data_IF_634650348764
#
_entry.id   IF_634650348764
#
_cell.length_a   1.000
_cell.length_b   1.000
_cell.length_c   1.000
_cell.angle_alpha   90.00
_cell.angle_beta   90.00
_cell.angle_gamma   90.00
#
_symmetry.space_group_name_H-M   'P 1'
#
loop_
_entity.id
_entity.type
_entity.pdbx_description
1 polymer ?
#
# COMPACT_ATOMS: atom_id res chain seq x y z
N UNK A 1 34.73 0.39 18.80
CA UNK A 1 34.09 1.09 17.57
C UNK A 1 34.18 2.06 16.34
N UNK A 2 34.98 1.82 15.45
CA UNK A 2 34.47 2.82 14.18
C UNK A 2 32.71 3.67 14.12
N UNK A 3 32.12 4.73 14.00
CA UNK A 3 31.38 5.48 14.00
C UNK A 3 30.63 4.93 12.80
N UNK A 4 30.98 4.62 12.04
CA UNK A 4 30.28 4.33 10.50
C UNK A 4 29.91 2.99 10.57
N UNK A 5 31.12 2.16 11.09
CA UNK A 5 30.54 0.90 11.56
C UNK A 5 29.06 1.05 11.94
N UNK A 6 29.03 1.60 13.13
CA UNK A 6 27.74 1.25 13.50
C UNK A 6 26.98 1.95 13.16
N UNK A 7 27.10 3.16 12.51
CA UNK A 7 26.29 3.37 11.70
C UNK A 7 25.43 2.02 10.55
N UNK A 8 26.37 1.55 9.87
CA UNK A 8 25.89 0.84 8.79
C UNK A 8 25.31 -0.59 9.49
N UNK A 9 25.95 -0.63 11.11
CA UNK A 9 24.85 -1.60 11.61
C UNK A 9 23.86 -1.73 11.82
N UNK A 10 23.21 -0.26 12.27
CA UNK A 10 22.19 0.53 12.86
C UNK A 10 21.14 -0.27 11.22
N UNK A 11 21.80 0.43 10.16
CA UNK A 11 20.94 0.36 9.04
C UNK A 11 20.87 -1.08 8.15
N UNK A 12 21.24 -1.95 9.11
CA UNK A 12 21.24 -3.44 8.03
C UNK A 12 20.61 -3.84 9.36
N UNK A 13 20.12 -3.29 10.57
CA UNK A 13 19.31 -3.66 11.69
C UNK A 13 18.04 -3.29 11.31
N UNK A 14 17.89 -2.35 10.86
CA UNK A 14 16.08 -2.01 10.28
C UNK A 14 16.19 -2.38 9.49
N UNK A 15 16.77 -2.64 7.98
CA UNK A 15 16.13 -3.91 7.00
C UNK A 15 16.00 -4.75 7.47
N UNK A 16 16.73 -5.73 7.92
CA UNK A 16 16.18 -6.99 8.95
C UNK A 16 15.15 -6.83 9.39
N UNK A 17 15.04 -6.11 9.67
CA UNK A 17 13.40 -5.65 10.58
C UNK A 17 12.40 -5.89 9.30
N UNK A 18 12.29 -4.52 8.53
CA UNK A 18 11.66 -4.45 7.30
C UNK A 18 11.53 -5.58 6.61
N UNK A 19 12.23 -6.46 6.28
CA UNK A 19 12.69 -7.62 5.55
C UNK A 19 11.48 -8.42 6.08
N UNK A 20 11.43 -8.58 6.96
CA UNK A 20 10.44 -9.75 8.37
C UNK A 20 9.26 -9.44 8.54
N UNK A 21 9.05 -7.80 8.71
CA UNK A 21 7.24 -7.76 8.22
C UNK A 21 7.17 -7.68 6.69
N UNK A 22 7.63 -7.49 6.23
CA UNK A 22 7.25 -7.29 4.52
C UNK A 22 6.78 -9.20 4.16
N UNK A 23 7.80 -9.98 4.97
CA UNK A 23 7.22 -11.57 4.30
C UNK A 23 6.08 -11.76 5.45
N UNK A 24 5.20 -11.43 6.74
CA UNK A 24 4.37 -11.45 6.98
C UNK A 24 3.07 -10.42 6.51
N UNK A 25 3.52 -9.80 5.06
CA UNK A 25 2.80 -9.17 4.50
C UNK A 25 2.09 -8.22 5.84
N UNK A 26 2.85 -7.73 6.92
CA UNK A 26 2.90 -6.22 7.73
C UNK A 26 3.61 -4.79 6.44
N UNK A 27 2.93 -4.71 5.80
CA UNK A 27 3.88 -3.76 4.62
C UNK A 27 3.80 -2.21 5.23
N UNK A 28 2.48 -1.60 6.17
CA UNK A 28 2.71 -0.31 7.02
C UNK A 28 4.32 -0.83 7.98
N UNK A 29 4.48 -1.73 8.52
CA UNK A 29 5.36 -1.64 9.40
C UNK A 29 6.33 -1.99 8.82
N UNK A 30 7.04 -2.87 7.41
CA UNK A 30 7.98 -3.10 6.74
C UNK A 30 8.13 -1.55 6.47
N UNK A 31 7.44 -0.56 5.76
CA UNK A 31 7.62 0.81 5.13
C UNK A 31 8.57 1.37 6.24
N UNK A 32 8.22 1.46 7.41
CA UNK A 32 8.47 2.50 9.03
C UNK A 32 10.02 1.97 9.17
N UNK A 33 10.61 0.49 9.05
CA UNK A 33 11.34 0.16 8.96
C UNK A 33 12.27 0.63 8.57
N UNK A 34 12.38 0.39 6.82
CA UNK A 34 13.31 0.27 5.92
C UNK A 34 13.37 1.74 5.70
N UNK A 35 12.63 2.97 6.20
CA UNK A 35 12.42 4.38 5.77
C UNK A 35 13.85 4.58 7.01
N UNK A 36 13.81 4.02 8.69
CA UNK A 36 14.40 3.41 8.98
C UNK A 36 16.21 3.29 8.90
N UNK A 37 15.85 2.65 8.09
CA UNK A 37 17.41 1.81 7.45
C UNK A 37 17.86 3.07 6.78
N UNK A 38 17.01 3.76 5.93
CA UNK A 38 17.66 4.67 5.02
C UNK A 38 17.92 6.21 5.76
N UNK A 39 17.24 6.61 6.89
CA UNK A 39 17.73 7.75 7.92
C UNK A 39 19.12 7.62 7.93
N UNK A 40 19.60 6.31 8.63
CA UNK A 40 20.97 5.69 9.03
C UNK A 40 21.75 5.39 7.57
N UNK A 41 21.36 5.28 6.78
CA UNK A 41 22.31 5.14 5.53
C UNK A 41 21.50 5.35 4.31
N UNK A 42 21.57 6.06 3.89
CA UNK A 42 20.97 6.74 2.57
C UNK A 42 21.37 5.76 1.42
N UNK A 43 22.61 5.47 1.02
CA UNK A 43 22.74 4.04 -0.19
C UNK A 43 23.09 2.96 0.59
N UNK A 44 22.15 2.55 1.73
CA UNK A 44 21.71 1.24 1.40
C UNK A 44 20.79 0.51 0.31
N UNK A 45 21.50 0.18 -0.78
CA UNK A 45 20.34 -0.44 -1.82
C UNK A 45 19.70 -1.76 -1.45
N UNK A 46 19.93 -2.12 -0.61
CA UNK A 46 19.24 -3.13 -0.29
C UNK A 46 17.76 -2.63 0.09
N UNK A 47 18.09 -2.02 1.28
CA UNK A 47 16.98 -0.97 1.49
C UNK A 47 15.77 -0.71 0.44
N UNK A 48 16.48 0.20 -0.12
CA UNK A 48 15.67 0.88 -1.07
C UNK A 48 15.03 -0.17 -2.24
N UNK A 49 15.57 -0.66 -2.67
CA UNK A 49 15.27 -2.04 -3.24
C UNK A 49 13.96 -2.82 -2.69
N UNK A 50 14.23 -3.51 -1.45
CA UNK A 50 12.87 -3.73 -0.71
C UNK A 50 11.95 -2.82 -0.45
N UNK A 51 12.48 -1.16 -0.28
CA UNK A 51 11.38 -0.31 0.24
C UNK A 51 10.41 -0.31 -1.06
N UNK A 52 10.59 -0.35 -2.48
CA UNK A 52 9.94 -0.02 -3.94
C UNK A 52 9.46 -1.09 -3.71
N UNK A 53 9.95 -2.61 -3.57
CA UNK A 53 9.14 -3.92 -3.44
C UNK A 53 8.01 -3.77 -2.52
N UNK A 54 7.84 -3.19 -1.46
CA UNK A 54 6.88 -2.97 -0.55
C UNK A 54 5.72 -2.08 -0.95
N UNK A 55 6.17 -0.87 -1.65
CA UNK A 55 5.46 0.36 -1.96
C UNK A 55 4.72 -0.64 -3.46
N UNK A 56 5.46 -1.31 -3.84
CA UNK A 56 4.67 -1.94 -5.04
C UNK A 56 3.39 -3.02 -4.32
N UNK A 57 3.98 -3.99 -3.66
CA UNK A 57 3.43 -4.73 -3.44
C UNK A 57 1.26 -4.57 -2.92
N UNK A 58 1.49 -3.20 -2.24
CA UNK A 58 0.14 -1.90 -2.11
C UNK A 58 -0.23 -0.84 -2.84
N UNK A 59 0.31 -0.98 -4.50
CA UNK A 59 -0.18 -0.44 -5.37
C UNK A 59 0.26 0.80 -5.34
N UNK A 60 1.46 1.35 -4.39
CA UNK A 60 1.85 2.65 -4.50
C UNK A 60 3.23 2.56 -5.48
N UNK A 61 3.10 2.60 -7.14
CA UNK A 61 3.71 2.27 -7.98
C UNK A 61 4.76 3.61 -8.40
N UNK A 62 4.14 4.55 -7.91
CA UNK A 62 5.06 6.03 -8.25
C UNK A 62 6.18 5.89 -7.18
N UNK A 63 6.12 5.93 -6.02
CA UNK A 63 6.52 5.08 -4.61
C UNK A 63 8.02 4.47 -4.95
N UNK A 64 7.61 3.48 -5.57
CA UNK A 64 8.06 2.08 -5.53
C UNK A 64 9.25 2.59 -6.61
N UNK A 65 8.64 3.49 -8.18
CA UNK A 65 9.39 3.52 -9.36
C UNK A 65 10.61 4.50 -8.44
N UNK A 66 10.26 5.77 -7.44
CA UNK A 66 11.04 6.71 -6.98
C UNK A 66 12.48 5.77 -6.38
N UNK A 67 11.61 5.00 -5.59
CA UNK A 67 13.04 4.45 -4.82
C UNK A 67 13.67 3.39 -5.69
N UNK A 68 13.66 2.84 -6.69
CA UNK A 68 14.26 2.06 -7.33
C UNK A 68 15.44 2.86 -8.47
N UNK A 69 14.95 3.95 -8.85
CA UNK A 69 15.53 4.98 -10.04
C UNK A 69 16.44 5.51 -8.83
N UNK A 70 16.14 5.88 -7.69
CA UNK A 70 17.03 6.14 -6.80
C UNK A 70 18.41 4.77 -6.54
N UNK A 71 17.88 4.17 -6.27
CA UNK A 71 18.30 2.92 -5.89
C UNK A 71 19.25 2.78 -7.01
N UNK A 72 19.11 2.19 -8.44
CA UNK A 72 19.94 2.35 -9.73
C UNK A 72 20.88 3.94 -10.23
N UNK A 73 20.64 4.58 -9.32
CA UNK A 73 21.72 6.01 -9.75
C UNK A 73 22.87 5.61 -8.91
N UNK A 74 22.76 4.82 -7.72
CA UNK A 74 23.30 4.92 -6.94
C UNK A 74 24.58 3.85 -7.25
N UNK A 75 24.23 2.90 -7.64
CA UNK A 75 24.64 1.57 -8.04
C UNK A 75 23.83 1.05 -9.57
N UNK A 76 24.77 1.97 -10.12
CA UNK A 76 24.16 1.38 -11.99
C UNK A 76 24.73 0.27 -12.45
N UNK A 77 25.19 -0.62 -11.63
CA UNK A 77 25.25 -2.05 -12.40
C UNK A 77 25.33 -2.74 -11.47
N UNK A 78 24.93 -4.24 -11.65
CA UNK A 78 24.21 -5.46 -10.98
C UNK A 78 23.45 -4.94 -10.24
N UNK A 79 22.12 -4.39 -10.45
CA UNK A 79 21.34 -3.56 -9.52
C UNK A 79 20.04 -4.23 -9.88
N UNK A 80 19.35 -5.22 -8.81
CA UNK A 80 17.94 -5.63 -9.40
C UNK A 80 17.06 -4.75 -9.47
N UNK A 81 17.12 -3.25 -8.86
CA UNK A 81 15.93 -2.33 -9.51
C UNK A 81 15.68 -2.17 -10.92
N UNK A 82 17.11 -2.34 -11.54
CA UNK A 82 17.05 -2.36 -13.35
C UNK A 82 15.88 -3.61 -13.86
N UNK A 83 15.73 -4.35 -13.28
CA UNK A 83 14.89 -5.57 -13.53
C UNK A 83 13.16 -4.70 -13.15
N UNK A 84 13.31 -4.47 -11.95
CA UNK A 84 11.99 -3.83 -11.54
C UNK A 84 11.30 -3.08 -12.55
N UNK A 85 12.44 -1.47 -12.61
CA UNK A 85 12.24 -0.44 -13.21
C UNK A 85 11.21 -1.05 -15.15
N UNK A 86 12.34 -1.97 -15.54
CA UNK A 86 11.60 -1.97 -16.61
C UNK A 86 10.79 -3.42 -16.84
N UNK A 87 10.06 -3.91 -16.07
CA UNK A 87 8.90 -4.80 -15.89
C UNK A 87 7.72 -3.39 -15.64
N UNK A 88 7.68 -2.54 -15.35
CA UNK A 88 6.83 -1.72 -15.20
C UNK A 88 6.81 -0.59 -16.31
N UNK A 89 7.77 -0.27 -16.91
CA UNK A 89 8.04 0.91 -18.16
C UNK A 89 7.69 -0.38 -19.24
N UNK A 90 8.42 -1.66 -19.52
CA UNK A 90 8.23 -1.97 -20.69
C UNK A 90 6.52 -2.92 -21.05
N UNK A 91 6.02 -2.41 -19.81
CA UNK A 91 4.48 -2.79 -20.35
C UNK A 91 4.03 -1.20 -20.56
N UNK A 92 4.07 -0.90 -21.48
CA UNK A 92 3.52 0.57 -22.10
C UNK A 92 1.93 0.39 -22.09
N UNK A 93 1.48 -0.87 -22.43
CA UNK A 93 -0.32 -0.91 -21.62
C UNK A 93 -0.33 -0.75 -19.54
N UNK A 94 0.75 -1.12 -19.24
CA UNK A 94 0.36 -1.52 -17.92
C UNK A 94 0.78 0.27 -16.91
N UNK A 95 1.27 0.49 -17.75
CA UNK A 95 1.81 2.29 -16.84
C UNK A 95 0.42 2.51 -17.47
N UNK A 96 0.09 2.74 -19.02
CA UNK A 96 -1.37 3.17 -19.11
C UNK A 96 -2.34 2.78 -18.32
N UNK A 97 -2.85 1.93 -17.56
CA UNK A 97 -3.47 1.27 -17.04
C UNK A 97 -3.28 1.60 -15.92
N UNK A 98 -2.63 2.06 -15.32
CA UNK A 98 -2.13 2.54 -13.40
C UNK A 98 -2.56 3.99 -13.55
N UNK A 99 -2.12 4.61 -15.15
CA UNK A 99 -2.76 6.43 -15.01
C UNK A 99 -3.81 6.44 -14.74
N UNK A 100 -5.07 5.10 -15.51
CA UNK A 100 -5.99 5.70 -15.71
C UNK A 100 -6.96 4.95 -14.54
N UNK A 101 -6.17 3.92 -13.73
CA UNK A 101 -6.81 3.51 -12.77
C UNK A 101 -6.80 4.53 -11.57
N UNK A 102 -5.55 4.99 -11.23
CA UNK A 102 -5.37 6.69 -10.85
C UNK A 102 -6.44 7.39 -10.81
N UNK A 103 -6.43 8.28 -12.24
CA UNK A 103 -7.43 8.88 -12.73
C UNK A 103 -9.28 8.60 -12.15
N UNK A 104 -9.25 7.44 -12.43
CA UNK A 104 -11.01 7.01 -11.99
C UNK A 104 -10.50 6.89 -10.48
N UNK A 105 -9.77 6.70 -9.41
CA UNK A 105 -9.51 6.85 -8.26
C UNK A 105 -9.92 8.40 -7.78
N UNK A 106 -8.99 9.04 -8.01
CA UNK A 106 -9.12 10.34 -8.09
C UNK A 106 -10.82 10.91 -8.56
N UNK A 107 -11.50 10.09 -9.19
CA UNK A 107 -12.73 10.51 -10.05
C UNK A 107 -13.76 10.54 -9.21
N UNK A 108 -13.47 9.18 -8.11
CA UNK A 108 -14.26 8.48 -6.89
C UNK A 108 -14.28 9.67 -5.98
N UNK A 109 -13.10 9.98 -5.43
CA UNK A 109 -13.32 11.10 -4.55
C UNK A 109 -14.00 12.31 -4.79
N UNK A 110 -13.93 12.77 -5.76
CA UNK A 110 -14.55 13.78 -6.35
C UNK A 110 -16.28 13.14 -6.34
N UNK A 111 -17.09 12.08 -7.16
CA UNK A 111 -17.99 11.82 -6.69
C UNK A 111 -18.51 11.76 -4.99
N UNK A 112 -17.71 11.14 -4.39
CA UNK A 112 -18.10 11.24 -2.99
C UNK A 112 -18.09 12.83 -2.58
N UNK A 113 -18.09 13.37 -2.70
CA UNK A 113 -18.11 14.86 -2.18
C UNK A 113 -19.08 15.54 -2.94
N UNK A 114 -19.49 15.02 -3.79
CA UNK A 114 -20.90 15.29 -5.29
C UNK A 114 -22.55 14.37 -4.70
N UNK A 115 -22.31 13.56 -3.68
CA UNK A 115 -23.27 12.57 -3.09
C UNK A 115 -23.71 11.14 -4.28
N UNK A 116 -22.35 11.40 -5.20
CA UNK A 116 -22.22 10.19 -6.55
C UNK A 116 -21.51 8.73 -5.63
N UNK A 117 -21.95 8.22 -4.82
CA UNK A 117 -21.62 7.29 -3.98
C UNK A 117 -21.64 5.73 -4.94
N UNK A 118 -22.80 5.83 -5.61
CA UNK A 118 -22.97 4.54 -6.69
C UNK A 118 -22.41 4.57 -7.69
N UNK A 119 -21.78 5.75 -8.26
CA UNK A 119 -20.75 5.80 -9.50
C UNK A 119 -19.71 5.72 -8.75
N UNK A 120 -18.73 6.25 -7.84
CA UNK A 120 -17.42 5.82 -6.80
C UNK A 120 -17.76 4.36 -6.89
N UNK A 121 -18.55 4.04 -6.29
CA UNK A 121 -18.46 2.21 -5.82
C UNK A 121 -18.61 1.53 -7.07
N UNK A 122 -18.93 1.83 -8.46
CA UNK A 122 -18.86 1.05 -9.71
C UNK A 122 -17.81 1.17 -10.51
N UNK A 123 -16.95 2.66 -10.16
CA UNK A 123 -15.83 2.51 -10.94
C UNK A 123 -14.86 2.09 -9.81
N UNK A 124 -14.91 2.46 -8.53
CA UNK A 124 -13.28 1.41 -7.23
C UNK A 124 -13.61 0.11 -7.64
N UNK A 125 -14.73 -0.52 -7.96
CA UNK A 125 -14.69 -2.13 -8.25
C UNK A 125 -13.94 -2.41 -9.37
N UNK A 126 -14.19 -1.47 -11.01
CA UNK A 126 -13.21 -1.74 -11.57
C UNK A 126 -11.83 -1.40 -11.25
N UNK A 127 -11.12 -0.63 -10.69
CA UNK A 127 -10.08 -0.08 -10.38
C UNK A 127 -9.54 -1.57 -9.52
N UNK A 128 -9.94 -2.02 -8.63
CA UNK A 128 -9.73 -3.07 -7.69
C UNK A 128 -9.50 -4.08 -8.45
N UNK A 129 -10.46 -4.87 -9.38
CA UNK A 129 -10.52 -5.41 -10.23
C UNK A 129 -9.16 -5.58 -11.66
N UNK A 130 -8.80 -4.54 -11.75
CA UNK A 130 -7.58 -3.96 -12.60
C UNK A 130 -6.26 -4.43 -12.36
N UNK A 131 -6.46 -3.16 -10.98
CA UNK A 131 -5.31 -3.21 -10.03
C UNK A 131 -5.50 -4.30 -8.42
N UNK A 132 -5.74 -5.56 -8.17
CA UNK A 132 -6.18 -5.86 -7.29
C UNK A 132 -5.01 -5.69 -5.91
N UNK A 133 -3.80 -4.91 -6.04
CA UNK A 133 -3.01 -4.35 -5.00
C UNK A 133 -2.92 -3.23 -4.96
N UNK A 134 -3.93 -2.76 -5.31
CA UNK A 134 -4.49 -0.94 -4.77
C UNK A 134 -5.27 -0.70 -3.52
N UNK A 135 -4.12 -0.97 -2.41
CA UNK A 135 -4.83 -0.83 -1.13
C UNK A 135 -5.21 0.47 -0.95
N UNK A 136 -5.89 1.91 -1.27
CA UNK A 136 -6.32 2.68 -1.37
C UNK A 136 -7.88 2.40 -2.12
N UNK A 137 -8.22 2.01 -2.96
CA UNK A 137 -9.18 1.71 -3.37
C UNK A 137 -10.55 0.79 -2.66
N UNK A 138 -9.61 0.14 -1.88
CA UNK A 138 -10.63 -1.19 -0.88
C UNK A 138 -10.96 -0.31 -0.03
N UNK A 139 -9.81 0.74 0.59
CA UNK A 139 -10.08 1.95 1.90
C UNK A 139 -11.31 2.66 1.21
N UNK A 140 -11.37 3.23 0.45
CA UNK A 140 -12.33 4.18 0.04
C UNK A 140 -13.53 3.64 -0.25
N UNK A 141 -13.48 2.39 -1.06
CA UNK A 141 -14.64 1.14 -1.10
C UNK A 141 -15.35 1.09 -0.43
N UNK A 142 -14.61 1.00 1.02
CA UNK A 142 -15.10 0.13 2.40
C UNK A 142 -15.59 1.43 2.87
N UNK A 143 -15.04 2.62 3.05
CA UNK A 143 -15.81 3.91 3.97
C UNK A 143 -16.95 4.43 3.10
N UNK A 144 -17.10 4.29 1.34
CA UNK A 144 -18.30 4.37 0.96
C UNK A 144 -18.98 3.77 1.80
N UNK A 145 -19.13 2.26 1.55
CA UNK A 145 -19.93 1.08 2.28
C UNK A 145 -20.47 1.42 3.53
N UNK A 146 -19.92 1.90 4.60
CA UNK A 146 -20.06 2.50 5.78
C UNK A 146 -20.34 3.62 6.02
N UNK A 147 -20.38 4.53 5.24
CA UNK A 147 -21.11 5.72 5.17
C UNK A 147 -22.56 5.50 4.55
N UNK A 148 -22.84 4.48 3.78
CA UNK A 148 -24.01 4.01 3.09
C UNK A 148 -24.80 3.11 4.25
N UNK A 149 -24.09 2.69 5.34
CA UNK A 149 -24.58 1.49 6.18
C UNK A 149 -24.77 0.19 5.65
N UNK A 150 -23.89 -0.15 4.56
CA UNK A 150 -23.68 -1.68 3.84
C UNK A 150 -22.71 -2.02 4.71
N UNK A 151 -22.45 -2.34 5.74
CA UNK A 151 -21.50 -2.73 6.73
C UNK A 151 -21.01 -4.15 6.72
N UNK A 152 -22.17 -4.96 5.80
CA UNK A 152 -21.40 -6.31 5.25
C UNK A 152 -20.93 -6.19 4.49
N UNK A 153 -21.00 -5.52 3.49
CA UNK A 153 -20.19 -5.28 2.35
C UNK A 153 -18.46 -4.53 2.70
N UNK A 154 -18.93 -3.68 3.39
CA UNK A 154 -17.77 -3.04 4.35
C UNK A 154 -16.49 -3.95 4.82
N UNK A 155 -17.25 -4.68 6.07
CA UNK A 155 -16.57 -5.53 6.50
C UNK A 155 -15.34 -6.89 5.24
N UNK A 156 -16.40 -6.83 4.14
CA UNK A 156 -15.83 -8.50 3.17
C UNK A 156 -14.65 -7.50 2.63
N UNK A 157 -14.77 -6.19 1.82
CA UNK A 157 -13.47 -5.52 1.41
C UNK A 157 -12.50 -5.31 1.81
N UNK A 158 -12.96 -4.81 3.77
CA UNK A 158 -11.76 -4.45 4.69
C UNK A 158 -11.02 -5.79 4.81
N UNK A 159 -11.69 -7.20 4.98
CA UNK A 159 -10.67 -8.69 5.35
C UNK A 159 -9.95 -8.87 3.55
N UNK A 160 -10.39 -8.24 2.36
CA UNK A 160 -9.39 -8.41 1.29
C UNK A 160 -8.25 -7.16 1.56
N UNK A 161 -8.61 -5.67 1.96
CA UNK A 161 -7.19 -5.38 2.11
C UNK A 161 -6.60 -5.18 3.27
N UNK A 162 -7.01 -6.10 4.24
CA UNK A 162 -5.67 -6.51 5.62
C UNK A 162 -4.96 -7.78 5.06
N UNK A 163 -5.69 -8.54 4.06
CA UNK A 163 -4.40 -8.90 3.54
C UNK A 163 -3.27 -8.55 2.51
N UNK A 164 -3.47 -7.55 2.03
CA UNK A 164 -2.62 -6.90 1.27
C UNK A 164 -1.69 -6.02 2.45
N UNK A 165 -2.19 -5.68 3.24
CA UNK A 165 -1.41 -4.96 4.48
C UNK A 165 -2.05 -5.42 5.81
N UNK A 166 -1.52 -6.53 6.64
CA UNK A 166 -1.99 -6.85 7.82
C UNK A 166 -2.29 -5.90 9.37
N UNK A 167 -1.39 -4.85 9.16
CA UNK A 167 -1.22 -3.81 10.06
C UNK A 167 -1.60 -2.33 10.10
N UNK A 168 -2.22 -2.21 8.51
CA UNK A 168 -2.53 -0.54 8.19
C UNK A 168 -4.02 -0.47 9.10
N UNK A 169 -3.29 1.05 9.63
CA UNK A 169 -3.80 1.60 10.98
C UNK A 169 -5.50 1.89 10.17
N UNK A 170 -5.82 2.43 9.55
CA UNK A 170 -6.69 2.87 8.31
C UNK A 170 -7.59 1.53 8.30
N UNK A 171 -7.34 0.69 7.70
CA UNK A 171 -8.02 -0.41 7.70
C UNK A 171 -8.51 -1.15 8.91
N UNK A 172 -7.59 -0.83 9.73
CA UNK A 172 -7.83 -1.70 11.40
C UNK A 172 -8.81 -0.66 11.84
N UNK A 173 -8.86 -0.30 11.35
CA UNK A 173 -10.07 0.94 12.18
C UNK A 173 -11.20 0.90 11.42
N UNK A 174 -11.28 0.88 10.44
CA UNK A 174 -12.57 0.62 9.83
C UNK A 174 -13.13 -0.75 10.12
N UNK A 175 -12.21 -1.51 10.16
CA UNK A 175 -12.38 -2.89 10.43
C UNK A 175 -13.16 -3.05 12.02
N UNK A 176 -12.38 -2.59 12.73
CA UNK A 176 -12.96 -2.42 13.99
C UNK A 176 -14.63 -1.96 14.11
N UNK A 177 -14.42 -0.13 13.67
CA UNK A 177 -15.71 0.32 13.73
C UNK A 177 -16.87 -0.53 13.22
N UNK A 178 -16.84 -1.10 11.84
CA UNK A 178 -17.84 -1.76 11.08
C UNK A 178 -18.13 -3.29 12.32
N UNK A 179 -17.85 -3.43 13.01
CA UNK A 179 -17.87 -4.98 14.08
C UNK A 179 -18.32 -4.41 15.25
N UNK A 180 -17.75 -2.80 15.91
CA UNK A 180 -18.75 -2.58 16.94
C UNK A 180 -20.20 -1.92 16.45
N UNK A 181 -20.57 -1.59 15.37
CA UNK A 181 -21.86 -1.38 14.68
C UNK A 181 -23.13 -2.64 14.74
N UNK A 182 -22.27 -3.52 14.66
CA UNK A 182 -22.49 -5.33 14.45
C UNK A 182 -23.33 -5.34 15.85
N UNK A 183 -22.47 -5.11 17.23
CA UNK A 183 -23.02 -5.52 18.45
C UNK A 183 -24.24 -4.53 19.13
N UNK A 184 -24.15 -3.33 18.54
CA UNK A 184 -25.20 -2.52 18.84
C UNK A 184 -26.57 -3.03 18.28
N UNK A 185 -26.83 -3.50 17.24
CA UNK A 185 -27.86 -3.81 16.25
C UNK A 185 -28.60 -5.23 16.65
N UNK A 186 -27.48 -6.22 17.32
CA UNK A 186 -28.23 -7.52 17.98
C UNK A 186 -28.49 -6.99 19.04
N UNK A 187 -28.32 -6.60 20.16
CA UNK A 187 -28.45 -6.43 20.97
C UNK A 187 -29.96 -5.76 21.59
N UNK A 188 -30.98 -4.85 20.40
CA UNK A 188 -32.09 -4.37 20.44
C UNK A 188 -32.94 -5.53 19.51
N UNK A 189 -32.78 -6.60 19.46
CA UNK A 189 -33.30 -7.80 18.60
C UNK A 189 -33.91 -9.14 19.37
N UNK A 190 -33.74 -8.67 20.88
CA UNK A 190 -34.06 -9.02 22.08
C UNK A 190 -35.19 -8.30 22.97
#
# INVERSE_FOLDING_TARGET
>A
MDYTKKIMYQSNSWYNDGLRKAQVRDMSGAIVSLQQSLQYNRENIAARNLLGLVYYGIGEVSEALVEWIISKNLCPRDNIADYYIKNVQNSANELESLNQAIKKFNQCLVYCQQNGEDLAIIQLKQVIASHPTFLKAYQLLALIYIQTNQNTKARQILIEAKKLDTTNELTLTYLQEVTKQRGRYGKNAE
#
